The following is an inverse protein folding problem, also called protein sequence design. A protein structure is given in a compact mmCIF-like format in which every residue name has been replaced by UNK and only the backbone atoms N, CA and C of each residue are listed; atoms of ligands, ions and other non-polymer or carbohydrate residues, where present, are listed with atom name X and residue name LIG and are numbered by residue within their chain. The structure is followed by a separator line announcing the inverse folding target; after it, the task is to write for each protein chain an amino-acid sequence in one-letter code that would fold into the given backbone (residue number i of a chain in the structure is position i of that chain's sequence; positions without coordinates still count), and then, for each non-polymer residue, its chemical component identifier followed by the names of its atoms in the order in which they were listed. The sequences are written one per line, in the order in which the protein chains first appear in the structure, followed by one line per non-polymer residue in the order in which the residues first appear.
data_IF_279041675361
#
_entry.id   IF_279041675361
#
_cell.length_a   1.000
_cell.length_b   1.000
_cell.length_c   1.000
_cell.angle_alpha   90.00
_cell.angle_beta   90.00
_cell.angle_gamma   90.00
#
_symmetry.space_group_name_H-M   'P 1'
#
loop_
_entity.id
_entity.type
_entity.pdbx_description
1 polymer ?
#
# COMPACT_ATOMS: atom_id res chain seq x y z
N UNK A 1 9.08 -7.58 -4.59
CA UNK A 1 9.25 -6.19 -3.65
C UNK A 1 7.94 -5.44 -3.04
N UNK A 2 7.25 -6.03 -2.06
CA UNK A 2 6.17 -5.46 -1.62
C UNK A 2 6.04 -3.84 -0.95
N UNK A 3 5.69 -3.41 -2.49
CA UNK A 3 5.85 -1.51 -1.84
C UNK A 3 4.47 -1.53 -1.50
N UNK A 4 4.22 -0.35 -0.91
CA UNK A 4 2.98 -0.29 -0.19
C UNK A 4 2.04 1.14 -1.33
N UNK A 5 1.20 0.45 -1.36
CA UNK A 5 0.38 1.79 -2.02
C UNK A 5 1.14 3.09 -1.89
N UNK A 6 1.10 3.83 -3.07
CA UNK A 6 1.97 5.23 -3.25
C UNK A 6 3.65 5.24 -2.89
N UNK A 7 4.28 4.25 -2.88
CA UNK A 7 5.67 3.72 -2.65
C UNK A 7 6.55 3.73 -3.85
N UNK A 8 5.58 3.20 -4.85
CA UNK A 8 6.03 2.75 -6.24
C UNK A 8 6.10 3.58 -7.24
N UNK A 9 5.16 4.10 -7.28
CA UNK A 9 4.68 5.58 -8.39
C UNK A 9 5.08 6.75 -7.51
N UNK A 10 5.04 6.95 -6.04
CA UNK A 10 4.88 8.18 -5.50
C UNK A 10 3.50 8.84 -5.83
N UNK A 11 2.32 7.96 -5.89
CA UNK A 11 0.92 8.43 -6.08
C UNK A 11 0.11 7.10 -6.01
N UNK A 12 -0.58 7.42 -4.70
CA UNK A 12 -1.66 6.38 -4.13
C UNK A 12 -2.66 5.73 -5.48
N UNK A 13 -3.37 6.71 -6.30
CA UNK A 13 -4.09 6.46 -7.10
C UNK A 13 -3.41 5.61 -8.67
N UNK A 14 -1.98 5.68 -8.85
CA UNK A 14 -1.24 4.83 -10.13
C UNK A 14 -1.17 3.65 -9.36
N UNK A 15 -0.55 3.43 -8.18
CA UNK A 15 -0.23 2.24 -7.45
C UNK A 15 -1.77 1.69 -7.45
N UNK A 16 -2.85 2.31 -6.89
CA UNK A 16 -4.00 1.58 -6.94
C UNK A 16 -4.81 1.07 -8.30
N UNK A 17 -4.08 1.33 -9.57
CA UNK A 17 -4.98 1.80 -11.22
C UNK A 17 -5.28 0.31 -11.33
N UNK A 18 -4.87 -0.71 -10.78
CA UNK A 18 -5.01 -2.62 -11.44
C UNK A 18 -6.27 -2.98 -10.35
N UNK A 19 -6.06 -2.94 -9.30
CA UNK A 19 -7.14 -3.17 -8.42
C UNK A 19 -8.25 -2.80 -8.94
N UNK A 20 -8.34 -1.17 -9.31
CA UNK A 20 -8.94 -0.14 -9.65
C UNK A 20 -9.98 -0.68 -11.11
N UNK A 21 -9.09 -0.97 -11.92
CA UNK A 21 -9.71 -1.66 -13.28
C UNK A 21 -10.01 -3.15 -13.45
N UNK A 22 -9.68 -3.81 -12.25
CA UNK A 22 -10.58 -5.09 -12.65
C UNK A 22 -12.03 -4.78 -11.81
N UNK A 23 -11.98 -3.92 -10.78
CA UNK A 23 -13.33 -3.90 -10.42
C UNK A 23 -14.08 -3.01 -11.16
N UNK A 24 -13.72 -2.27 -12.00
CA UNK A 24 -14.52 -1.83 -13.31
C UNK A 24 -14.80 -2.19 -14.07
N UNK A 25 -14.23 -3.60 -14.36
CA UNK A 25 -14.11 -5.06 -15.18
C UNK A 25 -15.58 -5.57 -14.72
N UNK A 26 -16.19 -5.52 -13.50
CA UNK A 26 -16.97 -6.19 -12.75
C UNK A 26 -16.35 -7.36 -12.16
N UNK A 27 -14.80 -7.90 -11.89
CA UNK A 27 -14.19 -8.82 -11.31
C UNK A 27 -13.92 -9.19 -9.84
N UNK A 28 -14.91 -10.10 -9.71
CA UNK A 28 -14.62 -10.32 -7.94
C UNK A 28 -13.26 -10.54 -7.78
N UNK A 29 -12.74 -10.47 -6.37
CA UNK A 29 -11.57 -10.15 -5.80
C UNK A 29 -11.09 -9.82 -4.53
N UNK A 30 -10.09 -10.08 -3.97
CA UNK A 30 -9.97 -9.67 -2.46
C UNK A 30 -8.61 -9.33 -2.42
N UNK A 31 -8.75 -7.88 -1.90
CA UNK A 31 -7.21 -7.39 -1.39
C UNK A 31 -6.77 -7.05 -0.04
N UNK A 32 -5.75 -7.69 0.17
CA UNK A 32 -4.79 -7.68 1.40
C UNK A 32 -4.28 -6.14 1.41
N UNK A 33 -4.43 -5.03 2.13
CA UNK A 33 -4.23 -3.90 2.06
C UNK A 33 -3.16 -3.62 3.43
N UNK A 34 -2.12 -3.12 3.66
CA UNK A 34 -1.25 -2.87 4.75
C UNK A 34 -0.78 -1.53 4.74
N UNK A 35 -0.79 -0.80 6.29
CA UNK A 35 -0.41 0.27 6.11
C UNK A 35 0.75 0.54 6.85
N UNK A 36 1.60 -0.38 6.92
CA UNK A 36 2.66 -0.74 7.61
C UNK A 36 4.23 0.39 7.32
N UNK A 37 4.14 0.73 6.02
CA UNK A 37 4.88 1.20 5.18
C UNK A 37 5.01 2.67 4.54
N UNK A 38 3.77 2.80 4.04
CA UNK A 38 2.86 3.83 3.48
C UNK A 38 2.74 4.97 4.74
N UNK A 39 2.24 4.42 5.99
CA UNK A 39 1.86 5.17 7.14
C UNK A 39 2.84 4.71 8.16
N UNK A 40 4.00 4.74 7.99
CA UNK A 40 4.97 4.21 9.09
C UNK A 40 4.66 3.15 10.26
N UNK A 41 3.40 3.05 9.99
CA UNK A 41 2.63 2.04 11.20
C UNK A 41 3.16 0.19 11.17
N UNK A 42 4.17 0.81 11.38
CA UNK A 42 5.07 -1.13 11.49
C UNK A 42 4.17 -2.01 12.65
N UNK A 43 4.94 -1.20 13.61
CA UNK A 43 4.65 -2.01 14.70
C UNK A 43 3.24 -2.06 15.12
N UNK A 44 1.88 -1.23 14.35
CA UNK A 44 0.73 -1.23 15.00
C UNK A 44 -0.13 -2.36 14.15
N UNK A 45 0.26 -2.95 13.33
CA UNK A 45 -0.15 -3.85 12.94
C UNK A 45 -1.36 -4.15 11.98
N UNK A 46 -1.52 -2.44 11.39
CA UNK A 46 -2.50 -2.03 10.47
C UNK A 46 -2.79 -2.59 9.26
N UNK A 47 -4.05 -3.13 8.80
CA UNK A 47 -4.11 -3.69 7.88
C UNK A 47 -5.65 -3.80 7.37
N UNK A 48 -6.24 -3.84 6.31
CA UNK A 48 -8.10 -3.97 5.86
C UNK A 48 -7.22 -5.32 4.36
N UNK A 49 -8.55 -6.09 4.79
CA UNK A 49 -9.29 -7.07 3.96
C UNK A 49 -10.22 -6.57 3.22
N UNK A 50 -10.47 -6.30 1.64
CA UNK A 50 -11.39 -5.89 0.94
C UNK A 50 -12.01 -7.53 0.46
N UNK A 51 -13.42 -7.41 0.03
CA UNK A 51 -13.85 -8.38 -0.80
C UNK A 51 -14.70 -7.69 -1.79
N UNK A 52 -14.18 -7.68 -2.79
CA UNK A 52 -15.56 -7.27 -4.21
C UNK A 52 -15.79 -8.77 -4.56
N UNK A 53 -17.02 -8.75 -4.48
CA UNK A 53 -18.80 -9.67 -4.84
C UNK A 53 -19.20 -9.17 -5.65
N UNK A 54 -19.84 -10.10 -6.71
CA UNK A 54 -20.87 -10.27 -7.98
C UNK A 54 -22.12 -9.68 -7.46
N UNK A 55 -22.64 -9.32 -5.89
CA UNK A 55 -23.85 -8.72 -5.39
C UNK A 55 -23.69 -8.38 -4.16
N UNK A 56 -24.51 -6.91 -3.72
CA UNK A 56 -24.49 -7.19 -2.30
C UNK A 56 -25.16 -7.98 -1.05
N UNK A 57 -25.79 -8.97 -1.55
CA UNK A 57 -26.28 -9.81 -1.08
C UNK A 57 -24.68 -10.95 -1.24
N UNK A 58 -24.22 -11.16 -2.34
CA UNK A 58 -23.07 -12.28 -1.93
C UNK A 58 -22.08 -11.38 -1.12
N UNK A 59 -21.69 -10.12 -1.21
CA UNK A 59 -20.72 -9.60 -0.11
C UNK A 59 -21.12 -9.72 1.34
N UNK A 60 -22.28 -9.73 2.01
CA UNK A 60 -23.11 -9.39 2.82
C UNK A 60 -23.16 -10.99 3.93
N UNK A 61 -22.85 -12.15 2.63
CA UNK A 61 -22.68 -13.13 3.24
C UNK A 61 -21.26 -13.59 3.72
N UNK A 62 -20.68 -13.26 2.95
CA UNK A 62 -19.05 -13.48 3.03
C UNK A 62 -18.46 -12.50 3.55
N UNK A 63 -19.36 -11.63 4.05
CA UNK A 63 -18.66 -10.52 5.28
C UNK A 63 -18.62 -11.55 6.68
N UNK A 64 -20.02 -12.04 7.10
CA UNK A 64 -20.41 -12.82 8.05
C UNK A 64 -19.41 -13.99 8.11
N UNK A 65 -18.73 -14.57 7.02
CA UNK A 65 -17.71 -15.47 7.23
C UNK A 65 -16.54 -15.17 7.66
N UNK A 66 -15.87 -13.95 6.66
CA UNK A 66 -14.75 -13.24 7.30
C UNK A 66 -14.54 -13.04 8.94
N UNK A 67 -16.06 -12.49 8.98
CA UNK A 67 -16.13 -11.78 10.61
C UNK A 67 -15.82 -12.96 11.32
N UNK A 68 -16.42 -14.44 11.50
CA UNK A 68 -16.21 -15.74 11.82
C UNK A 68 -14.80 -16.24 12.15
N UNK A 69 -14.43 -16.44 10.77
CA UNK A 69 -12.63 -16.17 10.58
C UNK A 69 -11.83 -15.60 11.21
N UNK A 70 -12.04 -14.47 11.80
CA UNK A 70 -11.69 -12.93 12.60
C UNK A 70 -11.62 -13.61 13.88
N UNK A 71 -13.03 -13.79 14.00
CA UNK A 71 -12.88 -14.09 15.55
C UNK A 71 -12.20 -15.41 15.97
N UNK A 72 -12.43 -16.61 15.31
CA UNK A 72 -11.64 -17.39 15.90
C UNK A 72 -10.53 -17.26 15.83
N UNK A 73 -9.65 -16.55 14.81
CA UNK A 73 -8.22 -16.46 14.70
C UNK A 73 -7.30 -15.29 15.79
N UNK A 74 -8.06 -14.35 16.24
CA UNK A 74 -7.67 -13.12 16.53
C UNK A 74 -8.51 -12.31 17.34
N UNK A 75 -9.97 -12.78 17.74
CA UNK A 75 -10.94 -12.44 18.29
C UNK A 75 -11.53 -10.90 18.18
N UNK A 76 -10.53 -10.21 18.18
CA UNK A 76 -10.32 -8.48 17.75
C UNK A 76 -9.38 -8.12 17.84
N UNK A 77 -9.14 -7.25 16.34
CA UNK A 77 -8.41 -6.51 16.01
C UNK A 77 -7.49 -5.38 16.78
N UNK A 78 -5.87 -4.93 16.72
CA UNK A 78 -5.94 -3.57 17.69
C UNK A 78 -6.48 -2.38 16.79
N UNK A 79 -6.92 -1.70 17.90
CA UNK A 79 -7.85 -0.48 17.38
C UNK A 79 -6.94 0.61 17.55
N UNK A 80 -5.41 0.57 18.03
CA UNK A 80 -4.58 1.80 17.88
C UNK A 80 -4.23 2.24 16.83
N UNK A 81 -3.79 1.71 16.22
CA UNK A 81 -3.39 1.99 14.71
C UNK A 81 -4.86 2.78 14.06
N UNK A 82 -5.48 1.48 13.91
CA UNK A 82 -6.99 2.04 13.32
C UNK A 82 -7.33 3.53 13.02
N UNK A 83 -7.15 4.06 15.15
CA UNK A 83 -7.41 5.05 15.29
C UNK A 83 -6.53 6.61 14.51
N UNK A 84 -5.13 5.94 14.55
CA UNK A 84 -4.21 6.98 14.22
C UNK A 84 -4.57 7.09 12.82
N UNK A 85 -4.28 6.35 12.17
CA UNK A 85 -5.39 6.48 10.44
C UNK A 85 -6.48 6.93 9.99
N UNK A 86 -7.08 6.93 10.94
CA UNK A 86 -8.71 7.44 10.87
C UNK A 86 -8.60 8.74 10.84
N UNK A 87 -7.58 9.38 11.89
CA UNK A 87 -7.74 10.54 12.31
C UNK A 87 -6.94 11.34 11.13
N UNK A 88 -5.83 10.74 10.22
CA UNK A 88 -5.29 11.50 8.89
C UNK A 88 -6.55 11.49 8.02
N UNK A 89 -7.37 10.02 7.59
CA UNK A 89 -7.62 9.54 6.90
C UNK A 89 -9.25 10.87 6.62
N UNK A 90 -9.35 10.77 7.46
CA UNK A 90 -10.65 11.92 7.80
C UNK A 90 -10.28 12.88 8.03
N UNK A 91 -9.19 13.86 7.96
CA UNK A 91 -9.02 15.32 7.96
C UNK A 91 -7.88 15.66 6.61
N UNK A 92 -9.32 16.06 6.00
CA UNK A 92 -8.47 16.70 4.68
C UNK A 92 -6.80 17.38 4.87
N UNK A 93 -7.13 18.12 5.66
CA UNK A 93 -5.32 18.60 6.24
C UNK A 93 -4.50 17.95 6.02
N UNK A 94 -4.50 16.81 6.92
CA UNK A 94 -3.53 15.55 7.55
C UNK A 94 -3.60 14.48 6.06
N UNK A 95 -4.64 14.37 5.40
CA UNK A 95 -4.47 13.13 4.47
C UNK A 95 -3.81 13.96 3.37
N UNK A 96 -4.14 15.43 3.16
CA UNK A 96 -2.86 16.32 1.86
C UNK A 96 -1.80 16.01 2.39
N UNK A 97 -1.50 16.25 3.88
CA UNK A 97 -0.28 15.86 3.87
C UNK A 97 0.67 14.88 3.95
N UNK A 98 0.18 13.84 4.07
CA UNK A 98 0.05 12.15 4.10
C UNK A 98 0.77 12.04 2.82
N UNK A 99 -0.21 12.47 1.88
CA UNK A 99 -0.05 12.21 0.12
C UNK A 99 1.59 12.63 0.25
N UNK A 100 1.67 13.67 0.57
CA UNK A 100 3.00 15.03 -0.09
C UNK A 100 3.75 14.12 0.61
N UNK A 101 3.96 13.74 1.75
CA UNK A 101 5.19 12.68 2.75
C UNK A 101 5.06 11.39 1.21
N UNK A 102 4.06 10.74 1.43
CA UNK A 102 4.56 9.43 0.92
C UNK A 102 5.57 9.72 -0.93
N UNK A 103 5.07 10.80 -1.71
CA UNK A 103 5.58 11.49 -3.05
C UNK A 103 7.35 11.73 -2.33
N UNK A 104 7.40 12.47 -1.13
CA UNK A 104 8.50 13.26 -0.87
C UNK A 104 9.69 11.39 -0.61
N UNK A 105 8.77 10.58 0.22
CA UNK A 105 9.65 9.07 0.03
C UNK A 105 10.17 8.45 -1.06
N UNK A 106 9.12 8.30 -1.85
CA UNK A 106 9.19 7.76 -3.34
C UNK A 106 10.24 8.81 -3.94
N UNK A 107 9.83 9.91 -4.15
CA UNK A 107 11.76 10.83 -4.75
C UNK A 107 12.75 11.06 -4.08
N UNK A 108 12.99 10.48 -2.85
CA UNK A 108 14.02 9.89 -2.22
C UNK A 108 14.61 8.29 -2.47
N UNK A 109 13.54 7.70 -2.91
CA UNK A 109 14.06 6.34 -3.07
C UNK A 109 14.80 6.68 -4.36
N UNK A 110 13.66 7.00 -5.52
CA UNK A 110 14.44 7.29 -6.27
C UNK A 110 16.02 7.75 -6.26
N UNK A 111 16.14 9.17 -5.86
CA UNK A 111 17.06 9.46 -6.19
C UNK A 111 18.25 8.67 -5.06
N UNK A 112 18.27 7.78 -3.94
CA UNK A 112 19.53 6.94 -3.70
C UNK A 112 19.33 6.16 -4.71
N UNK A 113 18.94 5.16 -5.55
CA UNK A 113 19.17 4.15 -6.67
C UNK A 113 20.08 5.04 -7.79
N UNK A 114 19.49 6.70 -8.01
CA UNK A 114 20.26 7.18 -8.94
C UNK A 114 22.02 7.03 -8.35
N UNK A 115 22.19 7.74 -6.91
CA UNK A 115 23.59 7.67 -6.42
C UNK A 115 24.25 6.26 -6.24
N UNK A 116 23.08 5.56 -6.13
CA UNK A 116 24.23 3.69 -6.27
C UNK A 116 24.41 3.80 -7.22
N UNK A 117 23.80 3.66 -8.16
CA UNK A 117 23.90 3.59 -9.67
C UNK A 117 25.20 4.36 -10.36
N UNK A 118 25.13 5.52 -9.90
CA UNK A 118 26.19 6.71 -10.31
C UNK A 118 27.65 5.93 -9.58
N UNK A 119 27.59 5.40 -8.43
CA UNK A 119 29.22 5.31 -7.78
C UNK A 119 29.20 3.48 -8.48
N UNK A 120 28.70 2.94 -8.40
CA UNK A 120 29.36 1.63 -9.09
C UNK A 120 29.59 2.01 -10.23
N UNK A 121 29.08 2.99 -11.05
CA UNK A 121 29.98 3.68 -12.36
C UNK A 121 31.22 3.90 -12.06
N UNK A 122 31.16 4.70 -11.16
CA UNK A 122 32.82 5.53 -10.68
C UNK A 122 33.49 4.40 -10.75
N UNK A 123 32.88 3.65 -9.82
CA UNK A 123 33.81 2.63 -9.29
C UNK A 123 34.04 1.20 -10.29
N UNK A 124 33.78 1.30 -11.51
CA UNK A 124 33.74 0.35 -12.91
C UNK A 124 33.23 -1.19 -12.33
N UNK A 125 32.50 -0.99 -11.16
CA UNK A 125 32.04 -2.23 -10.77
C UNK A 125 31.20 -3.28 -11.93
N UNK A 126 31.66 -4.53 -12.27
CA UNK A 126 31.34 -5.21 -13.34
C UNK A 126 29.74 -5.35 -13.67
N UNK A 127 29.39 -5.16 -14.79
CA UNK A 127 27.77 -5.47 -15.12
C UNK A 127 26.97 -3.86 -15.14
N UNK A 128 25.85 -4.31 -15.95
CA UNK A 128 24.77 -3.37 -16.41
C UNK A 128 24.28 -2.96 -15.14
N UNK A 129 24.15 -1.83 -14.38
CA UNK A 129 23.54 -1.67 -13.28
C UNK A 129 22.13 -0.36 -13.47
N UNK A 130 21.87 -0.14 -15.03
CA UNK A 130 20.78 0.29 -15.24
C UNK A 130 19.56 -0.41 -14.64
N UNK A 131 19.29 -1.29 -14.76
CA UNK A 131 18.09 -2.02 -13.98
C UNK A 131 17.85 -1.35 -12.64
N UNK A 132 18.63 -0.99 -11.70
CA UNK A 132 18.22 -0.39 -10.78
C UNK A 132 17.35 0.84 -10.59
N UNK A 133 17.33 1.83 -11.62
CA UNK A 133 16.90 2.87 -11.65
C UNK A 133 15.45 2.91 -12.41
N UNK A 134 15.49 2.09 -12.65
CA UNK A 134 14.03 1.38 -13.51
C UNK A 134 13.36 0.71 -12.51
N UNK A 135 13.46 0.12 -11.35
CA UNK A 135 12.30 -0.47 -10.45
C UNK A 135 11.14 0.50 -10.38
N UNK A 136 10.45 -0.38 -10.25
CA UNK A 136 9.11 0.28 -9.82
C UNK A 136 9.19 -0.43 -8.25
#
# INVERSE_FOLDING_TARGET
MDLSQGLATGSLEEDAWAIRHFVDNNLELCVAQTFSKNMSLYGERLGTFHLVAASADAATRSLSQVARIQLAEIYSPPAFGAKIATVIMSNPKLYDQWKEEIGMIHRRLVSMRKVLVAEMKRLEAPGDWGYIEQQV
#
